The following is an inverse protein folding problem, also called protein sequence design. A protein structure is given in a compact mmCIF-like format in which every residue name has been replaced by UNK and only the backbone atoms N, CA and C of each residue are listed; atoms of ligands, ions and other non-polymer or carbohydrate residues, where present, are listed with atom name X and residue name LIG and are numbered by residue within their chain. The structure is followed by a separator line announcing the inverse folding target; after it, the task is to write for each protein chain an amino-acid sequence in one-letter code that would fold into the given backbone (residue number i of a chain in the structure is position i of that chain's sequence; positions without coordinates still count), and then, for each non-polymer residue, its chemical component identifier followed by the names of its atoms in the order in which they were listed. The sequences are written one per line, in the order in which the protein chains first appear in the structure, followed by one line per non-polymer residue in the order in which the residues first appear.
data_IF_058657148896
#
_entry.id   IF_058657148896
#
_cell.length_a   1.000
_cell.length_b   1.000
_cell.length_c   1.000
_cell.angle_alpha   90.00
_cell.angle_beta   90.00
_cell.angle_gamma   90.00
#
_symmetry.space_group_name_H-M   'P 1'
#
loop_
_entity.id
_entity.type
_entity.pdbx_description
1 polymer ?
#
# COMPACT_ATOMS: atom_id res chain seq x y z
N UNK A 1 -6.91 -5.14 3.09
CA UNK A 1 -5.63 -4.75 3.21
C UNK A 1 -5.37 -5.56 1.82
N UNK A 2 -6.02 -6.83 2.14
CA UNK A 2 -5.12 -7.55 1.00
C UNK A 2 -6.66 -7.73 -0.37
N UNK A 3 -7.46 -7.24 0.00
CA UNK A 3 -8.55 -6.96 -0.94
C UNK A 3 -8.27 -6.08 -1.60
N UNK A 4 -8.22 -6.04 -3.09
CA UNK A 4 -8.45 -4.46 -4.12
C UNK A 4 -9.85 -3.34 -3.56
N UNK A 5 -8.96 -2.31 -2.80
CA UNK A 5 -10.28 -0.97 -2.23
C UNK A 5 -10.31 0.07 -3.57
N UNK A 6 -11.60 -0.06 -3.96
CA UNK A 6 -11.20 0.69 -5.30
C UNK A 6 -12.14 2.55 -4.35
N UNK A 7 -11.99 3.43 -4.82
CA UNK A 7 -12.68 4.96 -4.85
C UNK A 7 -14.35 4.43 -4.83
N UNK A 8 -14.13 4.09 -6.13
CA UNK A 8 -15.43 3.45 -6.81
C UNK A 8 -15.94 2.42 -5.82
N UNK A 9 -15.89 1.66 -5.36
CA UNK A 9 -16.18 0.84 -3.77
C UNK A 9 -16.58 1.07 -2.96
N UNK A 10 -15.84 2.12 -2.39
CA UNK A 10 -16.57 2.66 -1.37
C UNK A 10 -17.18 3.79 -1.72
N UNK A 11 -17.15 4.45 -2.81
CA UNK A 11 -18.26 5.66 -3.22
C UNK A 11 -19.79 4.83 -3.31
N UNK A 12 -19.80 3.71 -4.05
CA UNK A 12 -20.62 3.15 -4.31
C UNK A 12 -21.63 2.35 -2.72
N UNK A 13 -20.92 2.22 -2.06
CA UNK A 13 -20.97 1.72 -0.54
C UNK A 13 -21.88 2.74 0.72
N UNK A 14 -20.87 4.29 0.39
CA UNK A 14 -21.53 5.27 1.16
C UNK A 14 -22.55 6.46 0.27
N UNK A 15 -22.84 6.06 -1.06
CA UNK A 15 -24.10 5.69 -1.99
C UNK A 15 -23.72 7.66 -2.16
N UNK A 16 -22.10 7.88 -2.36
CA UNK A 16 -21.85 9.53 -2.75
C UNK A 16 -20.78 9.69 -4.26
N UNK A 17 -20.79 10.64 -4.76
CA UNK A 17 -19.85 10.48 -5.85
C UNK A 17 -18.53 10.67 -5.40
N UNK A 18 -17.71 9.79 -6.68
CA UNK A 18 -16.35 9.76 -6.27
C UNK A 18 -15.51 11.12 -6.07
N UNK A 19 -15.98 11.99 -6.90
CA UNK A 19 -15.38 13.52 -6.46
C UNK A 19 -15.65 13.96 -5.09
N UNK A 20 -17.01 13.48 -4.07
CA UNK A 20 -17.29 13.65 -3.30
C UNK A 20 -16.68 12.73 -2.13
N UNK A 21 -16.59 12.21 -2.23
CA UNK A 21 -15.51 11.01 -1.50
C UNK A 21 -14.07 11.32 -1.51
N UNK A 22 -13.28 11.48 -3.09
CA UNK A 22 -11.99 12.18 -3.10
C UNK A 22 -12.03 13.25 -2.20
N UNK A 23 -13.08 14.47 -2.21
CA UNK A 23 -12.25 15.83 -1.98
C UNK A 23 -12.89 16.09 -0.21
N UNK A 24 -13.66 14.87 0.20
CA UNK A 24 -13.74 14.97 1.61
C UNK A 24 -12.79 13.92 2.14
N UNK A 25 -12.12 13.06 2.25
CA UNK A 25 -10.94 12.25 2.42
C UNK A 25 -10.04 13.61 2.36
N UNK A 26 -9.46 13.58 1.48
CA UNK A 26 -8.41 14.70 1.15
C UNK A 26 -8.17 15.62 2.46
N UNK A 27 -9.51 16.43 2.33
CA UNK A 27 -9.56 17.21 3.16
C UNK A 27 -9.03 16.90 4.89
N UNK A 28 -9.82 15.77 5.01
CA UNK A 28 -10.11 15.06 6.44
C UNK A 28 -8.59 14.33 6.94
N UNK A 29 -7.96 14.00 5.53
CA UNK A 29 -6.62 13.15 6.24
C UNK A 29 -5.26 14.04 5.24
N UNK A 30 -5.53 14.76 4.64
CA UNK A 30 -4.36 15.51 4.30
C UNK A 30 -3.63 14.68 3.00
N UNK A 31 -4.68 13.72 2.47
CA UNK A 31 -3.50 12.78 1.46
C UNK A 31 -4.71 12.14 0.80
N UNK A 32 -4.38 11.96 -0.43
CA UNK A 32 -5.64 10.89 -1.62
C UNK A 32 -5.80 9.42 -0.54
N UNK A 33 -7.01 9.07 -1.10
CA UNK A 33 -7.44 7.81 -0.87
C UNK A 33 -6.41 7.14 -1.14
N UNK A 34 -5.76 7.10 -2.53
CA UNK A 34 -4.78 6.06 -3.15
C UNK A 34 -3.56 6.13 -2.46
N UNK A 35 -3.44 7.23 -2.06
CA UNK A 35 -1.81 7.37 -1.71
C UNK A 35 -1.81 6.58 -0.24
N UNK A 36 -3.32 6.50 0.84
CA UNK A 36 -3.39 6.45 2.00
C UNK A 36 -3.20 4.78 2.11
N UNK A 37 -4.19 4.15 1.12
CA UNK A 37 -3.97 2.47 0.82
C UNK A 37 -2.76 2.11 0.33
N UNK A 38 -1.68 2.82 -0.45
CA UNK A 38 -0.21 2.61 -0.74
C UNK A 38 0.20 2.57 0.37
N UNK A 39 0.02 3.66 1.38
CA UNK A 39 1.13 4.01 2.66
C UNK A 39 0.35 2.49 3.46
N UNK A 40 -0.51 2.21 4.01
CA UNK A 40 -1.20 1.12 4.85
C UNK A 40 -0.57 -0.32 3.86
N UNK A 41 -0.62 -0.31 2.82
CA UNK A 41 -0.04 -1.70 2.18
C UNK A 41 1.86 -1.93 2.26
N UNK A 42 2.16 -0.48 2.11
CA UNK A 42 3.89 -0.65 2.52
C UNK A 42 3.87 -0.89 3.69
N UNK A 43 3.34 0.24 5.02
CA UNK A 43 3.61 -0.38 6.65
C UNK A 43 3.48 -2.18 6.90
N UNK A 44 2.01 -2.56 6.06
CA UNK A 44 2.21 -4.33 6.45
C UNK A 44 3.49 -4.81 5.66
N UNK A 45 3.94 -4.51 4.46
CA UNK A 45 5.09 -4.97 3.52
C UNK A 45 6.51 -5.55 4.56
N UNK A 46 6.40 -3.55 5.21
CA UNK A 46 7.14 -4.13 5.80
C UNK A 46 7.48 -4.85 7.42
N UNK A 47 6.38 -5.27 8.18
CA UNK A 47 5.86 -6.18 9.05
C UNK A 47 6.19 -7.87 8.64
N UNK A 48 5.63 -7.84 6.93
CA UNK A 48 5.81 -9.14 6.13
C UNK A 48 7.42 -9.41 5.89
N UNK A 49 8.12 -8.47 5.92
CA UNK A 49 9.79 -8.69 5.43
C UNK A 49 10.14 -8.96 6.87
N UNK A 50 10.05 -8.23 7.90
CA UNK A 50 10.95 -8.69 8.80
C UNK A 50 10.38 -9.79 9.81
N UNK A 51 8.92 -10.74 9.47
CA UNK A 51 8.41 -11.20 10.71
C UNK A 51 8.52 -12.64 9.19
N UNK A 52 8.83 -12.55 7.94
CA UNK A 52 8.35 -13.81 7.19
C UNK A 52 9.60 -13.86 6.47
N UNK A 53 10.14 -15.07 5.87
CA UNK A 53 10.84 -15.93 4.93
C UNK A 53 10.59 -15.74 3.14
N UNK A 54 8.96 -14.80 3.31
CA UNK A 54 8.38 -15.16 1.78
C UNK A 54 9.31 -14.53 1.18
N UNK A 55 9.26 -14.74 -0.49
CA UNK A 55 9.66 -14.17 -1.34
C UNK A 55 9.43 -12.91 -1.34
N UNK A 56 9.92 -12.06 -2.33
CA UNK A 56 9.55 -10.58 -2.62
C UNK A 56 8.35 -10.25 -3.37
N UNK A 57 8.45 -11.18 -3.82
CA UNK A 57 7.74 -11.62 -5.20
C UNK A 57 5.97 -12.35 -4.37
N UNK A 58 6.45 -12.87 -3.59
CA UNK A 58 4.99 -12.99 -2.76
C UNK A 58 4.40 -12.38 -2.04
N UNK A 59 5.27 -11.39 -1.46
CA UNK A 59 4.26 -9.98 -0.56
C UNK A 59 4.10 -9.23 -1.31
N UNK A 60 4.58 -9.05 -2.71
CA UNK A 60 3.82 -7.95 -3.46
C UNK A 60 2.82 -8.68 -3.70
N UNK A 61 2.33 -10.01 -4.44
CA UNK A 61 1.28 -10.44 -4.66
C UNK A 61 0.30 -10.82 -4.00
N UNK A 62 0.48 -11.00 -2.29
CA UNK A 62 -0.49 -10.73 -1.57
C UNK A 62 -1.10 -9.41 -1.04
N UNK A 63 -0.16 -8.26 -1.42
CA UNK A 63 -0.48 -7.10 -1.05
C UNK A 63 -1.37 -6.59 -2.08
N UNK A 64 -1.53 -7.35 -3.00
CA UNK A 64 -2.09 -6.85 -4.53
C UNK A 64 -1.52 -5.91 -5.32
N UNK A 65 -0.06 -6.28 -5.26
CA UNK A 65 0.66 -5.59 -6.59
C UNK A 65 0.90 -6.56 -7.58
N UNK A 66 0.80 -5.38 -8.82
CA UNK A 66 0.84 -6.44 -10.27
C UNK A 66 1.84 -7.36 -10.31
N UNK A 67 2.99 -6.28 -9.87
CA UNK A 67 4.51 -6.93 -10.25
C UNK A 67 5.00 -7.06 -8.84
N UNK A 68 6.60 -7.61 -9.03
CA UNK A 68 7.69 -7.39 -7.58
C UNK A 68 8.32 -5.94 -8.11
N UNK A 69 8.41 -5.09 -9.23
CA UNK A 69 8.97 -4.05 -9.81
C UNK A 69 8.22 -2.83 -9.53
N UNK A 70 6.65 -3.09 -9.88
CA UNK A 70 6.15 -1.80 -9.43
C UNK A 70 5.86 -1.78 -7.94
N UNK A 71 6.11 -3.41 -7.20
CA UNK A 71 6.21 -3.04 -5.57
C UNK A 71 7.28 -2.47 -5.08
N UNK A 72 8.26 -2.92 -5.68
CA UNK A 72 10.13 -2.26 -5.49
C UNK A 72 9.80 -1.00 -5.59
N UNK A 73 9.34 -0.18 -6.70
CA UNK A 73 9.24 0.99 -6.88
C UNK A 73 8.66 1.71 -5.86
N UNK A 74 7.39 1.08 -5.40
CA UNK A 74 6.28 1.78 -4.81
C UNK A 74 6.88 1.99 -2.91
N UNK A 75 7.47 0.68 -2.44
CA UNK A 75 8.13 0.34 -1.23
C UNK A 75 9.02 1.59 -1.34
N UNK A 76 10.65 1.65 -2.28
CA UNK A 76 11.42 2.57 -2.32
C UNK A 76 10.98 3.85 -2.23
N UNK A 77 9.96 4.20 -2.58
CA UNK A 77 9.27 5.84 -2.83
C UNK A 77 8.60 5.98 -1.18
N UNK A 78 8.55 5.16 -0.57
CA UNK A 78 7.56 5.53 1.11
C UNK A 78 8.97 5.01 1.82
N UNK A 79 9.78 4.44 1.68
CA UNK A 79 10.86 4.10 2.45
C UNK A 79 11.87 4.73 2.70
N UNK A 80 12.85 5.16 1.25
CA UNK A 80 13.97 4.94 0.81
C UNK A 80 14.81 4.31 0.41
N UNK A 81 14.38 2.48 0.63
CA UNK A 81 15.01 1.52 0.36
C UNK A 81 13.79 0.20 -0.60
N UNK A 82 14.81 -0.64 -1.00
CA UNK A 82 14.45 -1.38 -1.79
C UNK A 82 13.82 -2.74 -0.40
N UNK A 83 12.84 -3.20 -1.27
CA UNK A 83 12.32 -4.34 0.03
C UNK A 83 13.79 -5.33 0.10
N UNK A 84 14.49 -5.27 -0.54
CA UNK A 84 15.67 -6.53 -0.31
C UNK A 84 16.40 -5.59 0.94
N UNK A 85 16.69 -4.56 0.25
CA UNK A 85 17.71 -3.34 1.41
C UNK A 85 16.99 -3.71 2.66
N UNK A 86 15.44 -3.25 2.71
CA UNK A 86 14.81 -3.60 4.29
C UNK A 86 15.11 -4.74 4.71
N UNK A 87 15.08 -5.81 4.49
CA UNK A 87 14.95 -6.87 4.74
C UNK A 87 16.67 -7.27 5.64
N UNK A 88 17.21 -6.81 4.59
CA UNK A 88 18.93 -7.24 5.66
C UNK A 88 19.61 -6.51 6.15
N UNK A 89 19.30 -5.05 6.03
CA UNK A 89 18.80 -4.19 7.50
C UNK A 89 18.47 -4.28 8.74
N UNK A 90 18.78 -5.26 9.69
CA UNK A 90 18.00 -6.16 10.86
C UNK A 90 17.95 -4.62 11.69
N UNK A 91 16.43 -3.69 10.91
CA UNK A 91 16.45 -2.55 11.99
C UNK A 91 15.55 -3.32 13.01
N UNK A 92 16.36 -3.67 14.19
CA UNK A 92 15.71 -4.09 15.54
C UNK A 92 16.26 -2.81 15.89
#
# INVERSE_FOLDING_TARGET
IESHVSLEQISRDLNISMSYASKCFKSKMGTTIMHYCKKIKIDRAKSLLLSTTKSILDIALLLGFYDQSHFTRTFKAFTGLTPTQYRNNNYL
#
